data_IF_586990973023
#
_entry.id   IF_586990973023
#
_cell.length_a   1.000
_cell.length_b   1.000
_cell.length_c   1.000
_cell.angle_alpha   90.00
_cell.angle_beta   90.00
_cell.angle_gamma   90.00
#
_symmetry.space_group_name_H-M   'P 1'
#
loop_
_entity.id
_entity.type
_entity.pdbx_description
1 polymer ?
#
# COMPACT_ATOMS: atom_id res chain seq x y z
N UNK A 1 14.03 -4.77 -3.91
CA UNK A 1 12.84 -4.05 -3.28
C UNK A 1 13.15 -2.59 -3.25
N UNK A 2 12.73 -1.70 -3.08
CA UNK A 2 12.47 -0.46 -2.98
C UNK A 2 13.05 -0.03 -1.47
N UNK A 3 14.06 0.84 -1.61
CA UNK A 3 14.57 0.75 -0.50
C UNK A 3 13.48 1.99 0.83
N UNK A 4 13.67 1.45 1.81
CA UNK A 4 12.75 2.10 2.49
C UNK A 4 13.17 2.21 3.86
N UNK A 5 14.42 2.92 4.17
CA UNK A 5 15.22 3.01 5.57
C UNK A 5 14.58 4.89 5.73
N UNK A 6 14.07 5.37 4.88
CA UNK A 6 13.60 6.72 5.34
C UNK A 6 12.03 6.92 5.46
N UNK A 7 11.42 5.60 5.41
CA UNK A 7 10.24 5.54 5.56
C UNK A 7 9.38 5.88 6.63
N UNK A 8 8.56 6.66 6.76
CA UNK A 8 7.67 7.55 7.94
C UNK A 8 6.50 6.97 8.05
N UNK A 9 6.02 6.56 7.04
CA UNK A 9 4.36 6.17 6.99
C UNK A 9 4.15 5.16 6.63
N UNK A 10 3.20 4.38 6.03
CA UNK A 10 2.66 3.33 5.52
C UNK A 10 2.94 3.93 4.27
N UNK A 11 3.21 2.48 3.02
CA UNK A 11 2.95 3.07 1.74
C UNK A 11 2.05 1.65 0.98
N UNK A 12 1.46 2.47 0.22
CA UNK A 12 0.62 1.70 -0.69
C UNK A 12 1.35 1.23 -2.05
N UNK A 13 0.96 0.25 -2.67
CA UNK A 13 1.33 -0.23 -4.32
C UNK A 13 0.83 0.63 -5.12
N UNK A 14 1.59 1.09 -5.78
CA UNK A 14 1.13 2.19 -7.17
C UNK A 14 0.86 1.46 -8.08
N UNK A 15 2.31 0.73 -8.31
CA UNK A 15 2.75 -0.03 -9.94
C UNK A 15 2.39 -1.98 -9.56
N UNK A 16 1.04 -2.30 -9.81
CA UNK A 16 -0.40 -1.65 -10.00
C UNK A 16 -0.76 -0.48 -9.15
N UNK A 17 -1.36 0.01 -9.15
CA UNK A 17 -2.83 0.44 -8.27
C UNK A 17 -3.84 0.06 -8.02
N UNK A 18 -4.06 -1.05 -9.08
CA UNK A 18 -5.32 -1.89 -9.29
C UNK A 18 -4.60 -3.15 -9.51
N UNK A 19 -5.50 -3.95 -7.66
CA UNK A 19 -4.82 -5.31 -8.08
C UNK A 19 -5.26 -6.33 -9.17
N UNK A 20 -6.44 -6.20 -9.98
CA UNK A 20 -6.40 -6.69 -11.08
C UNK A 20 -5.65 -6.46 -12.18
N UNK A 21 -4.62 -5.76 -12.42
CA UNK A 21 -3.58 -6.02 -13.29
C UNK A 21 -2.32 -7.05 -12.58
N UNK A 22 -2.55 -7.25 -11.88
CA UNK A 22 -1.37 -8.72 -11.45
C UNK A 22 -1.41 -9.53 -12.36
N UNK A 23 -2.77 -9.88 -12.11
CA UNK A 23 -2.80 -11.51 -13.00
C UNK A 23 -2.69 -11.88 -14.15
N UNK A 24 -2.75 -10.76 -14.90
CA UNK A 24 -2.26 -11.18 -16.48
C UNK A 24 -0.68 -10.57 -16.25
N UNK A 25 -0.31 -9.70 -15.70
CA UNK A 25 1.06 -9.53 -15.35
C UNK A 25 2.12 -11.39 -14.93
N UNK A 26 1.38 -11.20 -13.89
CA UNK A 26 2.10 -12.49 -13.79
C UNK A 26 2.32 -13.29 -14.26
N UNK A 27 1.18 -13.78 -15.05
CA UNK A 27 0.65 -14.77 -15.96
C UNK A 27 1.81 -15.15 -17.76
N UNK A 28 1.85 -13.51 -17.70
CA UNK A 28 2.70 -12.93 -18.84
C UNK A 28 4.47 -13.56 -18.49
N UNK A 29 4.62 -13.14 -16.80
CA UNK A 29 6.04 -13.25 -16.10
C UNK A 29 6.37 -14.81 -16.20
N UNK A 30 5.06 -15.67 -15.90
CA UNK A 30 5.33 -17.18 -15.40
C UNK A 30 5.45 -18.19 -17.13
N UNK A 31 4.82 -17.70 -17.70
CA UNK A 31 4.35 -18.83 -18.75
C UNK A 31 6.04 -18.18 -19.72
N UNK A 32 6.37 -16.73 -20.06
CA UNK A 32 7.85 -16.89 -20.71
C UNK A 32 8.97 -16.67 -19.84
N UNK A 33 9.27 -16.55 -18.34
CA UNK A 33 9.98 -16.66 -17.89
C UNK A 33 9.92 -17.58 -16.43
N UNK A 34 9.46 -18.28 -16.34
CA UNK A 34 9.20 -19.04 -15.32
C UNK A 34 10.82 -20.31 -15.34
N UNK A 35 11.97 -20.68 -14.08
CA UNK A 35 12.88 -21.18 -14.51
C UNK A 35 13.86 -20.27 -14.67
N UNK A 36 14.22 -18.98 -15.25
CA UNK A 36 15.12 -17.66 -15.33
C UNK A 36 15.43 -17.19 -13.92
N UNK A 37 16.47 -16.58 -13.90
CA UNK A 37 16.83 -16.04 -12.65
C UNK A 37 16.83 -14.33 -13.17
N UNK A 38 15.94 -13.74 -12.05
CA UNK A 38 15.21 -12.41 -12.13
C UNK A 38 16.11 -11.37 -12.04
N UNK A 39 17.11 -11.36 -13.55
CA UNK A 39 18.19 -9.94 -13.42
C UNK A 39 17.88 -9.10 -14.44
N UNK A 40 18.49 -8.34 -14.85
CA UNK A 40 18.36 -6.65 -15.64
C UNK A 40 17.97 -7.46 -16.90
N UNK A 41 18.70 -8.23 -17.41
CA UNK A 41 18.26 -8.87 -18.96
C UNK A 41 17.16 -9.61 -18.52
N UNK A 42 16.56 -9.99 -18.36
CA UNK A 42 15.57 -10.56 -18.09
C UNK A 42 13.85 -9.55 -17.46
N UNK A 43 14.16 -8.69 -16.68
CA UNK A 43 13.44 -7.67 -15.96
C UNK A 43 13.05 -6.71 -17.81
N UNK A 44 14.07 -6.37 -18.11
CA UNK A 44 14.27 -5.53 -19.65
C UNK A 44 12.91 -6.67 -20.67
N UNK A 45 13.99 -7.47 -20.75
CA UNK A 45 12.64 -8.27 -21.67
C UNK A 45 10.78 -8.65 -21.05
N UNK A 46 11.23 -8.86 -20.45
CA UNK A 46 9.84 -8.84 -19.44
C UNK A 46 8.79 -7.71 -19.99
N UNK A 47 9.92 -6.51 -19.59
CA UNK A 47 8.93 -5.38 -19.57
C UNK A 47 8.32 -5.29 -21.18
N UNK A 48 9.12 -5.45 -22.30
CA UNK A 48 9.06 -5.07 -23.53
C UNK A 48 7.52 -5.43 -24.54
N UNK A 49 7.78 -7.37 -23.97
CA UNK A 49 6.58 -8.22 -23.66
C UNK A 49 5.44 -7.58 -23.25
N UNK A 50 5.30 -6.92 -21.79
CA UNK A 50 4.24 -6.67 -21.40
C UNK A 50 3.99 -5.49 -21.95
N UNK A 51 4.90 -4.20 -22.52
CA UNK A 51 4.36 -3.06 -23.26
C UNK A 51 3.55 -3.29 -24.47
N UNK A 52 4.06 -4.54 -25.19
CA UNK A 52 3.47 -4.68 -26.25
C UNK A 52 2.18 -5.60 -25.91
N UNK A 53 1.76 -6.06 -24.83
CA UNK A 53 0.18 -6.74 -24.74
C UNK A 53 -1.13 -5.70 -24.76
N UNK A 54 -1.78 -6.54 -25.14
CA UNK A 54 -3.65 -5.89 -25.10
C UNK A 54 -3.88 -5.33 -23.65
N UNK A 55 -3.07 -5.66 -22.86
CA UNK A 55 -3.74 -5.38 -21.27
C UNK A 55 -2.92 -4.04 -20.04
N UNK A 56 -2.09 -3.64 -21.25
CA UNK A 56 -0.76 -2.50 -20.67
C UNK A 56 -1.47 -1.36 -20.64
N UNK A 57 -1.79 -0.72 -20.13
CA UNK A 57 -2.59 0.25 -20.55
C UNK A 57 -1.39 2.11 -20.57
N UNK A 58 -0.32 1.79 -20.34
CA UNK A 58 0.57 2.85 -20.58
C UNK A 58 1.44 3.08 -22.10
N UNK A 59 1.16 4.44 -22.63
CA UNK A 59 1.28 5.16 -23.73
C UNK A 59 2.67 5.18 -24.05
N UNK A 60 4.06 5.01 -23.20
CA UNK A 60 4.90 5.50 -24.04
C UNK A 60 6.03 4.48 -22.86
N UNK A 61 7.52 3.92 -23.86
CA UNK A 61 8.36 2.73 -22.85
C UNK A 61 9.03 3.63 -21.49
N UNK A 62 8.51 3.71 -20.37
CA UNK A 62 10.01 4.04 -19.28
C UNK A 62 11.39 4.46 -19.92
N UNK A 63 12.15 5.32 -19.18
CA UNK A 63 13.20 5.56 -19.84
C UNK A 63 14.15 4.75 -18.94
N UNK A 64 13.47 4.26 -18.08
CA UNK A 64 14.23 2.86 -17.07
C UNK A 64 13.70 1.76 -17.46
N UNK A 65 13.82 1.09 -18.24
CA UNK A 65 12.67 0.00 -18.22
C UNK A 65 12.89 -0.87 -17.28
N UNK A 66 14.10 -1.37 -16.66
CA UNK A 66 14.43 -2.36 -15.52
C UNK A 66 13.77 -2.29 -14.72
N UNK A 67 14.44 -0.78 -13.96
CA UNK A 67 13.22 -0.39 -13.18
C UNK A 67 11.99 -0.56 -13.25
N UNK A 68 11.20 0.21 -13.91
CA UNK A 68 10.05 -0.06 -13.86
C UNK A 68 9.33 -1.66 -14.00
N UNK A 69 10.48 -2.77 -15.10
CA UNK A 69 9.70 -4.15 -14.96
C UNK A 69 9.51 -4.76 -13.33
N UNK A 70 11.05 -4.58 -12.36
CA UNK A 70 10.86 -4.50 -11.10
C UNK A 70 9.83 -3.82 -10.44
N UNK A 71 9.58 -2.31 -10.59
CA UNK A 71 8.84 -1.90 -9.84
C UNK A 71 7.26 -2.80 -9.72
N UNK A 72 7.15 -3.31 -11.33
CA UNK A 72 5.73 -4.06 -11.46
C UNK A 72 5.81 -5.33 -10.66
N UNK A 73 6.66 -6.22 -10.83
CA UNK A 73 6.61 -7.65 -9.85
C UNK A 73 7.26 -7.84 -8.82
N UNK A 74 7.86 -6.36 -8.45
CA UNK A 74 8.55 -6.79 -7.08
C UNK A 74 8.02 -5.56 -6.12
N UNK A 75 7.00 -5.07 -6.20
CA UNK A 75 5.91 -3.84 -5.34
C UNK A 75 4.88 -5.15 -4.76
N UNK A 76 3.38 -4.88 -5.34
CA UNK A 76 2.44 -5.70 -5.24
C UNK A 76 2.54 -7.14 -5.12
N UNK A 77 3.09 -7.73 -6.57
CA UNK A 77 3.18 -9.53 -6.75
C UNK A 77 4.01 -9.95 -5.78
N UNK A 78 5.68 -9.69 -5.67
CA UNK A 78 6.43 -10.49 -4.79
C UNK A 78 5.80 -9.96 -3.41
N UNK A 79 5.06 -8.90 -2.93
CA UNK A 79 5.40 -8.42 -1.29
C UNK A 79 4.09 -9.42 -1.33
N UNK A 80 2.89 -9.75 -1.81
CA UNK A 80 2.04 -10.42 -2.09
C UNK A 80 1.94 -11.83 -1.60
N UNK A 81 3.31 -12.35 -2.58
CA UNK A 81 3.08 -13.67 -2.20
C UNK A 81 2.98 -14.24 -2.81
N UNK A 82 3.09 -14.13 -4.74
CA UNK A 82 1.92 -14.44 -5.66
C UNK A 82 2.71 -15.54 -6.54
N UNK A 83 4.24 -14.45 -6.47
CA UNK A 83 5.86 -15.31 -7.20
C UNK A 83 6.92 -15.04 -6.44
N UNK A 84 7.75 -15.67 -6.74
CA UNK A 84 9.02 -15.86 -6.13
C UNK A 84 9.89 -15.76 -7.38
N UNK A 85 11.01 -14.98 -7.17
CA UNK A 85 12.07 -14.22 -7.55
C UNK A 85 13.32 -14.77 -7.63
N UNK A 86 13.86 -15.52 -6.25
CA UNK A 86 14.68 -16.07 -5.77
C UNK A 86 14.79 -17.69 -5.82
N UNK A 87 15.61 -18.66 -5.96
CA UNK A 87 16.87 -18.39 -6.90
C UNK A 87 16.10 -18.04 -8.51
N UNK A 88 14.89 -18.43 -8.51
CA UNK A 88 14.40 -18.52 -9.63
C UNK A 88 13.24 -17.96 -9.76
N UNK A 89 12.22 -17.41 -10.93
CA UNK A 89 11.04 -17.05 -11.28
C UNK A 89 10.47 -18.09 -11.30
N UNK A 90 9.33 -18.52 -10.12
CA UNK A 90 8.65 -19.61 -9.79
C UNK A 90 7.19 -18.82 -9.46
N UNK A 91 6.15 -19.65 -9.92
CA UNK A 91 4.59 -19.08 -9.35
C UNK A 91 4.71 -19.65 -7.67
N UNK A 92 4.14 -18.79 -6.92
CA UNK A 92 3.53 -19.57 -5.58
C UNK A 92 2.44 -20.89 -5.45
N UNK A 93 1.78 -21.39 -4.75
CA UNK A 93 0.39 -21.38 -4.13
C UNK A 93 -0.52 -20.47 -4.34
N UNK A 94 -0.35 -19.69 -3.88
CA UNK A 94 -1.28 -18.33 -3.87
C UNK A 94 -1.19 -17.59 -5.16
N UNK A 95 -0.19 -17.72 -6.04
CA UNK A 95 -0.13 -16.97 -7.40
C UNK A 95 -0.85 -18.16 -8.44
N UNK A 96 -0.45 -19.23 -8.41
CA UNK A 96 -1.33 -20.29 -8.77
C UNK A 96 -3.44 -20.85 -8.55
N UNK A 97 -3.18 -20.07 -7.72
CA UNK A 97 -4.76 -20.06 -7.37
C UNK A 97 -5.27 -18.42 -7.50
N UNK A 98 -4.77 -17.61 -7.89
CA UNK A 98 -5.03 -16.62 -8.43
C UNK A 98 -5.23 -16.14 -9.85
N UNK A 99 -4.19 -17.43 -10.81
CA UNK A 99 -4.45 -17.49 -12.00
C UNK A 99 -5.20 -18.08 -12.40
N UNK A 100 -6.39 -18.88 -11.22
CA UNK A 100 -7.04 -19.81 -11.85
C UNK A 100 -8.61 -18.79 -11.44
N UNK A 101 -8.35 -17.81 -11.44
CA UNK A 101 -9.92 -16.71 -11.43
C UNK A 101 -10.48 -16.59 -10.56
N UNK A 102 -10.83 -17.81 -9.94
CA UNK A 102 -11.91 -18.32 -8.89
C UNK A 102 -11.60 -17.44 -7.93
N UNK A 103 -13.15 -16.50 -7.35
CA UNK A 103 -12.88 -15.70 -5.78
C UNK A 103 -11.74 -15.25 -5.71
N UNK A 104 -11.23 -14.19 -7.12
CA UNK A 104 -10.41 -13.19 -7.22
C UNK A 104 -9.85 -12.29 -5.39
N UNK A 105 -11.28 -12.07 -5.25
CA UNK A 105 -11.56 -11.30 -4.03
C UNK A 105 -10.83 -11.70 -3.01
N UNK A 106 -11.18 -13.06 -2.66
CA UNK A 106 -10.87 -13.63 -1.27
C UNK A 106 -9.42 -14.35 -1.44
N UNK A 107 -8.95 -14.70 -2.31
CA UNK A 107 -7.23 -14.57 -3.18
C UNK A 107 -6.50 -13.80 -2.82
N UNK A 108 -6.71 -12.33 -3.22
CA UNK A 108 -6.42 -10.95 -2.87
C UNK A 108 -6.72 -10.90 -1.17
N UNK A 109 -7.66 -10.93 -0.50
CA UNK A 109 -8.29 -10.79 0.91
C UNK A 109 -7.23 -11.39 1.64
N UNK A 110 -6.72 -13.06 1.62
CA UNK A 110 -5.84 -13.41 2.30
C UNK A 110 -4.88 -13.25 2.24
N UNK A 111 -4.11 -12.52 0.76
CA UNK A 111 -2.58 -12.33 1.00
C UNK A 111 -2.61 -10.74 1.57
N UNK A 112 -3.36 -9.90 1.69
CA UNK A 112 -3.60 -8.76 1.99
C UNK A 112 -3.45 -8.51 3.71
N UNK A 113 -4.50 -9.83 4.13
CA UNK A 113 -3.89 -9.95 5.63
C UNK A 113 -3.33 -10.24 6.03
N UNK A 114 -2.50 -11.58 5.32
CA UNK A 114 -1.09 -11.96 5.54
C UNK A 114 0.11 -10.67 5.38
N UNK A 115 -0.44 -9.54 4.62
CA UNK A 115 0.37 -8.72 4.43
C UNK A 115 0.99 -7.76 5.75
N UNK A 116 2.68 -7.75 6.32
CA UNK A 116 3.01 -7.00 7.62
C UNK A 116 4.27 -6.46 7.29
N UNK A 117 4.39 -5.60 8.37
CA UNK A 117 5.46 -4.85 8.58
C UNK A 117 5.66 -4.89 9.84
N UNK A 118 7.22 -5.32 10.18
CA UNK A 118 8.10 -5.47 9.55
C UNK A 118 8.18 -7.27 8.65
N UNK A 119 8.76 -7.30 7.71
CA UNK A 119 8.75 -8.80 7.13
C UNK A 119 10.49 -9.07 6.36
N UNK A 120 10.58 -10.50 6.00
CA UNK A 120 11.78 -10.36 5.05
C UNK A 120 11.98 -9.74 3.98
N UNK A 121 11.17 -9.06 3.32
CA UNK A 121 11.11 -8.27 2.13
C UNK A 121 11.30 -7.29 2.44
N UNK A 122 10.46 -6.46 3.48
CA UNK A 122 10.52 -5.03 3.98
C UNK A 122 11.12 -5.12 5.36
N UNK A 123 12.50 -4.81 4.99
CA UNK A 123 13.71 -5.16 6.48
C UNK A 123 13.82 -3.58 7.11
N UNK A 124 12.47 -3.39 7.60
CA UNK A 124 11.93 -2.55 8.47
C UNK A 124 12.69 -2.60 9.57
N UNK A 125 12.86 -1.77 10.66
CA UNK A 125 13.08 -2.45 12.15
C UNK A 125 11.47 -2.30 13.23
N UNK A 126 11.48 -2.92 14.34
CA UNK A 126 9.95 -3.11 14.83
C UNK A 126 9.29 -2.42 15.63
N UNK A 127 10.75 -1.23 16.11
CA UNK A 127 10.12 -0.33 16.43
C UNK A 127 9.73 0.74 15.92
N UNK A 128 10.20 0.70 14.94
CA UNK A 128 9.21 1.83 13.69
C UNK A 128 8.53 1.40 12.82
N UNK A 129 8.24 0.17 12.87
CA UNK A 129 6.84 -0.54 11.38
C UNK A 129 7.08 -2.12 12.90
N UNK A 130 5.38 -2.27 13.36
CA UNK A 130 5.04 -3.06 13.69
C UNK A 130 3.57 -3.45 13.43
N UNK A 131 3.22 -3.74 12.53
CA UNK A 131 1.64 -3.26 11.78
C UNK A 131 1.15 -4.31 10.97
N UNK A 132 -0.03 -4.66 10.52
CA UNK A 132 -0.80 -5.71 9.53
C UNK A 132 -1.62 -4.29 8.68
N UNK A 133 -1.09 -3.46 7.73
CA UNK A 133 -1.70 -2.86 7.48
C UNK A 133 -3.29 -2.76 6.51
N UNK A 134 -3.46 -3.92 6.15
CA UNK A 134 -4.79 -3.96 5.43
C UNK A 134 -5.47 -4.91 6.44
N UNK A 135 -5.24 -5.40 7.79
CA UNK A 135 -6.14 -5.55 8.74
C UNK A 135 -6.69 -4.75 9.79
N UNK A 136 -5.55 -3.39 10.43
CA UNK A 136 -5.51 -2.63 10.84
C UNK A 136 -6.46 -1.59 9.92
N UNK A 137 -6.67 -1.54 9.04
CA UNK A 137 -7.35 -0.58 7.62
C UNK A 137 -8.85 -0.85 8.17
N UNK A 138 -9.46 -2.19 8.45
CA UNK A 138 -10.57 -2.82 8.92
C UNK A 138 -11.06 -2.11 10.00
N UNK A 139 -9.94 -2.88 11.12
CA UNK A 139 -10.17 -2.57 12.33
C UNK A 139 -10.34 -0.50 12.49
N UNK A 140 -10.12 -0.12 11.97
CA UNK A 140 -10.11 1.52 12.04
C UNK A 140 -11.07 1.95 11.67
N UNK A 141 -11.68 1.53 10.13
CA UNK A 141 -13.25 1.84 9.20
C UNK A 141 -13.77 1.62 9.99
N UNK A 142 -13.79 0.06 10.95
CA UNK A 142 -15.25 0.12 12.12
C UNK A 142 -15.34 0.34 12.88
N UNK A 143 -13.94 0.63 13.97
CA UNK A 143 -14.09 1.56 15.33
C UNK A 143 -14.59 3.15 14.65
N UNK A 144 -13.63 3.97 13.65
CA UNK A 144 -14.50 5.07 13.67
C UNK A 144 -15.75 5.61 12.74
N UNK A 145 -16.77 4.29 12.63
CA UNK A 145 -18.09 4.29 11.42
C UNK A 145 -17.67 4.79 10.59
N UNK A 146 -16.82 4.26 9.56
CA UNK A 146 -16.43 4.62 8.16
C UNK A 146 -15.21 5.47 8.08
N UNK A 147 -14.71 5.63 7.32
CA UNK A 147 -13.00 6.38 6.63
C UNK A 147 -13.13 7.63 5.48
N UNK A 148 -13.07 8.96 5.36
CA UNK A 148 -12.97 9.78 4.42
C UNK A 148 -11.44 9.31 3.70
N UNK A 149 -11.49 9.52 2.02
CA UNK A 149 -10.32 9.81 1.62
C UNK A 149 -9.32 10.15 1.98
N UNK A 150 -9.52 11.60 2.66
CA UNK A 150 -8.65 12.31 3.25
C UNK A 150 -8.18 11.74 4.89
N UNK A 151 -9.44 11.42 5.69
CA UNK A 151 -8.67 10.66 6.44
C UNK A 151 -7.41 9.23 6.44
N UNK A 152 -7.77 8.50 5.42
CA UNK A 152 -6.94 7.28 4.74
C UNK A 152 -5.67 7.99 5.17
N UNK A 153 -5.42 9.20 3.82
CA UNK A 153 -4.44 9.82 3.67
C UNK A 153 -3.29 10.95 4.76
N UNK A 154 -4.32 11.58 5.68
CA UNK A 154 -3.90 11.91 6.49
C UNK A 154 -3.39 11.01 7.55
N UNK A 155 -4.09 10.30 8.57
CA UNK A 155 -3.88 9.52 9.69
C UNK A 155 -3.78 8.06 9.41
N UNK A 156 -4.40 7.15 8.83
CA UNK A 156 -4.10 5.95 8.46
C UNK A 156 -3.00 5.63 8.10
N UNK A 157 -2.37 6.20 7.38
CA UNK A 157 -0.85 6.19 6.82
C UNK A 157 0.29 6.34 8.14
N UNK A 158 -0.28 7.12 9.44
CA UNK A 158 1.05 6.91 10.08
C UNK A 158 0.74 5.97 11.42
N UNK A 159 -0.56 4.77 10.92
CA UNK A 159 -0.72 3.82 11.61
C UNK A 159 0.55 2.55 11.33
N UNK A 160 2.16 2.86 11.53
CA UNK A 160 2.83 2.31 11.29
C UNK A 160 3.21 0.90 12.49
N UNK A 161 2.74 1.03 13.68
CA UNK A 161 2.73 0.59 15.34
C UNK A 161 1.69 0.35 15.45
N UNK A 162 0.95 -1.21 16.11
CA UNK A 162 -0.37 -1.31 15.96
C UNK A 162 0.07 -0.32 17.35
N UNK A 163 1.02 0.19 18.54
CA UNK A 163 0.09 1.08 19.59
C UNK A 163 -0.38 2.70 19.40
N UNK A 164 0.02 3.08 18.26
CA UNK A 164 -0.55 4.05 17.56
C UNK A 164 -1.88 3.90 16.86
N UNK A 165 -2.46 3.02 17.19
CA UNK A 165 -4.13 2.93 16.86
C UNK A 165 -5.16 3.74 17.29
N UNK A 166 -4.85 3.86 18.91
CA UNK A 166 -5.73 4.69 19.62
C UNK A 166 -5.15 6.27 19.32
N UNK A 167 -3.81 6.77 18.58
CA UNK A 167 -3.55 8.11 18.96
C UNK A 167 -4.65 8.33 17.23
N UNK A 168 -4.21 7.29 16.12
CA UNK A 168 -4.91 7.48 15.14
C UNK A 168 -6.50 7.67 15.12
N UNK A 169 -7.02 6.96 15.78
CA UNK A 169 -8.34 7.04 16.06
C UNK A 169 -8.54 8.37 16.50
N UNK A 170 -8.18 9.38 17.68
CA UNK A 170 -8.17 10.33 18.23
C UNK A 170 -7.59 11.86 17.45
N UNK A 171 -6.94 11.26 16.69
CA UNK A 171 -6.50 12.23 15.38
C UNK A 171 -7.87 12.55 14.64
N UNK A 172 -8.64 11.40 13.88
CA UNK A 172 -9.64 10.94 12.90
C UNK A 172 -11.13 12.06 13.82
N UNK A 173 -10.95 11.73 15.46
CA UNK A 173 -12.15 12.44 15.82
C UNK A 173 -12.03 13.69 15.87
N UNK A 174 -11.03 14.26 16.46
CA UNK A 174 -10.19 15.59 16.70
C UNK A 174 -10.29 16.40 15.68
N UNK A 175 -9.84 16.09 13.88
CA UNK A 175 -9.96 16.23 12.53
C UNK A 175 -11.74 16.43 12.28
N UNK A 176 -12.82 15.39 12.43
CA UNK A 176 -14.09 15.77 12.56
C UNK A 176 -14.72 16.66 13.59
N UNK A 177 -14.25 16.81 14.63
CA UNK A 177 -15.01 18.23 15.75
C UNK A 177 -14.45 19.28 15.22
N UNK A 178 -13.00 19.75 14.93
CA UNK A 178 -12.82 20.75 14.08
C UNK A 178 -13.21 21.13 13.11
N UNK A 179 -13.72 20.07 12.25
CA UNK A 179 -14.19 20.45 10.75
C UNK A 179 -15.63 21.13 10.89
N UNK A 180 -16.16 20.82 11.84
CA UNK A 180 -17.76 21.51 12.41
C UNK A 180 -17.67 23.17 12.47
N UNK A 181 -16.35 23.31 13.21
CA UNK A 181 -16.25 24.41 13.75
C UNK A 181 -15.35 25.49 13.01
N UNK A 182 -15.02 25.17 11.52
CA UNK A 182 -13.91 25.42 10.60
C UNK A 182 -14.52 26.48 9.41
N UNK A 183 -14.28 28.09 9.78
CA UNK A 183 -14.84 29.09 9.13
C UNK A 183 -14.89 29.37 7.39
N UNK A 184 -14.03 27.99 6.84
CA UNK A 184 -13.73 28.34 5.84
C UNK A 184 -14.30 27.05 4.44
N UNK A 185 -13.59 26.66 3.63
CA UNK A 185 -14.28 26.04 2.93
C UNK A 185 -13.36 24.58 3.34
N UNK A 186 -13.91 23.47 3.16
CA UNK A 186 -13.74 21.86 3.21
C UNK A 186 -12.31 21.46 2.86
N UNK A 187 -11.50 21.96 2.04
CA UNK A 187 -10.40 21.80 0.96
C UNK A 187 -9.56 22.97 1.60
N UNK A 188 -9.44 24.09 1.92
CA UNK A 188 -8.91 24.87 3.02
C UNK A 188 -8.17 23.87 4.24
N UNK A 189 -9.03 23.79 4.64
CA UNK A 189 -9.34 22.78 6.13
C UNK A 189 -8.41 21.93 6.01
N UNK A 190 -8.79 21.18 4.99
CA UNK A 190 -7.51 19.72 4.82
C UNK A 190 -6.49 20.18 4.43
N UNK A 191 -6.35 20.50 3.64
CA UNK A 191 -4.85 21.40 3.33
C UNK A 191 -4.34 21.82 4.33
N UNK A 192 -4.66 22.50 5.48
CA UNK A 192 -3.80 22.98 6.71
C UNK A 192 -3.78 22.07 7.43
N UNK A 193 -4.53 20.60 7.89
CA UNK A 193 -4.19 19.65 8.29
C UNK A 193 -3.11 18.64 7.63
N UNK A 194 -3.03 18.71 6.26
CA UNK A 194 -2.17 18.27 5.66
C UNK A 194 -0.50 19.06 5.64
N UNK A 195 -0.60 20.09 5.92
CA UNK A 195 0.85 20.74 6.43
C UNK A 195 1.14 20.40 7.91
N UNK A 196 -0.07 20.86 8.73
CA UNK A 196 0.47 20.76 9.77
C UNK A 196 1.07 18.99 10.17
N UNK A 197 0.54 17.96 10.16
CA UNK A 197 0.78 16.66 9.65
C UNK A 197 1.94 16.20 9.11
N UNK A 198 2.39 16.27 7.77
CA UNK A 198 3.46 16.60 7.49
C UNK A 198 4.39 16.98 7.94
N UNK A 199 4.74 18.62 8.40
CA UNK A 199 5.55 18.84 9.68
C UNK A 199 5.86 18.23 10.94
N UNK A 200 4.97 17.66 11.41
CA UNK A 200 5.00 16.72 12.62
C UNK A 200 5.44 15.69 12.31
N UNK A 201 5.38 15.09 10.97
CA UNK A 201 5.97 13.39 10.93
C UNK A 201 7.12 13.88 10.31
N UNK A 202 7.52 14.72 9.47
CA UNK A 202 9.14 14.74 9.18
C UNK A 202 9.85 16.35 9.56
N UNK A 203 9.27 16.30 10.92
CA UNK A 203 9.73 17.60 11.78
C UNK A 203 11.91 17.19 11.76
N UNK A 204 12.38 16.01 11.88
CA UNK A 204 13.82 16.09 11.86
C UNK A 204 14.31 16.63 10.74
N UNK A 205 13.62 15.92 9.54
CA UNK A 205 14.20 16.34 7.76
C UNK A 205 14.12 18.06 7.94
N UNK A 206 12.82 18.18 8.38
CA UNK A 206 12.53 19.88 7.85
C UNK A 206 14.25 20.53 9.08
N UNK A 207 14.29 20.59 10.17
CA UNK A 207 15.12 20.94 10.66
C UNK A 207 16.35 20.64 10.46
N UNK A 208 16.50 19.68 9.51
CA UNK A 208 17.72 19.67 8.91
C UNK A 208 18.26 20.11 7.43
N UNK A 209 16.90 20.65 7.03
CA UNK A 209 17.08 20.87 5.42
C UNK A 209 17.41 19.83 4.94
N UNK A 210 16.62 18.77 4.87
CA UNK A 210 17.39 17.59 4.12
C UNK A 210 15.96 17.42 3.12
N UNK A 211 15.71 18.38 2.63
CA UNK A 211 14.84 18.36 1.64
C UNK A 211 15.35 17.50 0.00
N UNK A 212 16.21 17.06 -0.38
CA UNK A 212 16.54 16.71 -1.20
C UNK A 212 15.90 15.08 -1.79
N UNK A 213 15.34 15.16 -3.23
CA UNK A 213 14.41 13.86 -3.07
C UNK A 213 16.02 13.29 -4.35
N UNK A 214 15.85 11.97 -4.84
CA UNK A 214 16.77 11.20 -5.84
C UNK A 214 15.84 12.34 -7.24
N UNK A 215 14.76 12.90 -7.57
CA UNK A 215 14.25 13.59 -8.68
C UNK A 215 14.56 15.25 -8.71
N UNK A 216 15.06 15.79 -7.67
CA UNK A 216 15.19 17.05 -7.59
C UNK A 216 16.41 17.81 -7.30
N UNK A 217 16.98 18.45 -8.13
CA UNK A 217 17.98 19.43 -7.35
C UNK A 217 17.15 20.62 -6.54
N UNK A 218 16.34 20.91 -6.91
CA UNK A 218 15.66 22.56 -5.81
C UNK A 218 15.07 21.90 -4.90
N UNK A 219 15.13 22.53 -3.73
CA UNK A 219 14.94 22.13 -2.32
C UNK A 219 14.28 23.09 -1.30
N UNK A 220 12.70 23.51 -1.24
CA UNK A 220 11.96 24.23 -1.31
C UNK A 220 11.34 23.60 0.32
N UNK A 221 11.37 24.26 1.35
CA UNK A 221 9.78 23.49 2.36
C UNK A 221 8.59 22.91 1.84
N UNK A 222 8.71 24.41 0.74
CA UNK A 222 7.23 24.27 0.32
C UNK A 222 7.33 23.47 -0.92
N UNK A 223 8.15 22.56 -1.89
CA UNK A 223 7.83 21.52 -2.74
C UNK A 223 8.36 20.60 -1.79
N UNK A 224 8.82 20.02 -0.92
CA UNK A 224 8.81 19.44 0.01
C UNK A 224 7.91 18.72 0.77
N UNK A 225 6.62 19.54 1.34
CA UNK A 225 5.51 19.51 1.88
C UNK A 225 4.46 19.04 0.48
N UNK A 226 4.61 19.75 -0.43
CA UNK A 226 4.05 19.30 -1.61
C UNK A 226 3.94 17.94 -2.08
N UNK A 227 5.30 17.24 -2.23
CA UNK A 227 5.82 16.36 -2.70
C UNK A 227 5.04 15.02 -1.79
N UNK A 228 5.54 15.47 -0.34
CA UNK A 228 4.92 14.38 0.65
C UNK A 228 3.50 14.53 0.65
N UNK A 229 2.40 15.32 0.80
CA UNK A 229 1.06 15.51 0.34
C UNK A 229 0.56 14.57 -1.11
N UNK A 230 1.22 14.49 -1.81
CA UNK A 230 1.20 13.94 -2.86
C UNK A 230 1.07 12.18 -2.90
N UNK A 231 2.38 12.04 -2.79
CA UNK A 231 2.94 10.42 -1.84
C UNK A 231 1.16 10.04 -1.18
N UNK A 232 1.39 10.94 -0.24
CA UNK A 232 0.41 10.18 0.75
C UNK A 232 -1.01 10.31 0.47
N UNK A 233 -1.34 10.82 -0.65
CA UNK A 233 -2.78 10.86 -1.73
C UNK A 233 -2.71 9.44 -2.51
N UNK A 234 -1.35 9.11 -2.85
CA UNK A 234 -1.32 8.41 -3.98
C UNK A 234 -1.28 7.12 -3.01
N UNK A 235 -0.80 7.11 -2.00
CA UNK A 235 -0.62 5.77 -1.17
C UNK A 235 -1.87 5.15 -0.61
N UNK A 236 -2.77 6.75 -0.08
CA UNK A 236 -4.33 6.63 0.50
C UNK A 236 -5.13 5.60 -0.29
N UNK A 237 -5.13 6.77 -1.91
CA UNK A 237 -5.60 5.47 -3.44
C UNK A 237 -5.52 4.25 -3.22
N UNK A 238 -4.46 4.18 -3.56
CA UNK A 238 -4.04 2.61 -3.27
C UNK A 238 -4.02 1.89 -2.74
N UNK A 239 -4.32 1.57 -1.04
CA UNK A 239 -4.90 1.03 0.07
C UNK A 239 -6.50 1.14 0.13
N UNK A 240 -7.10 2.06 -0.54
CA UNK A 240 -8.57 2.48 -0.74
C UNK A 240 -8.86 1.38 -2.06
N UNK A 241 -8.07 1.14 -2.54
CA UNK A 241 -8.27 0.59 -4.48
C UNK A 241 -7.83 -1.15 -3.44
N UNK A 242 -7.14 -1.23 -3.35
CA UNK A 242 -6.75 -2.48 -2.82
C UNK A 242 -7.70 -3.83 -1.67
N UNK A 243 -8.05 -2.68 -1.17
CA UNK A 243 -9.06 -2.99 0.03
C UNK A 243 -10.99 -2.88 -0.46
N UNK A 244 -11.12 -2.31 -1.48
CA UNK A 244 -12.14 -2.32 -2.44
C UNK A 244 -12.00 -3.58 -3.11
N UNK A 245 -11.25 -3.98 -3.80
CA UNK A 245 -11.03 -5.19 -4.45
C UNK A 245 -11.43 -6.86 -3.73
N UNK A 246 -11.18 -6.66 -2.63
CA UNK A 246 -11.51 -7.22 -1.13
C UNK A 246 -13.20 -7.76 -0.99
N UNK A 247 -13.97 -6.41 -1.47
CA UNK A 247 -15.18 -6.30 -1.31
C UNK A 247 -15.61 -6.39 0.37
N UNK A 248 -14.39 -6.42 0.87
CA UNK A 248 -15.19 -6.33 2.53
C UNK A 248 -15.20 -4.71 2.96
N UNK A 249 -15.01 -3.78 2.63
CA UNK A 249 -15.41 -2.03 1.91
C UNK A 249 -16.23 -1.63 1.24
N UNK A 250 -17.09 -0.87 0.98
CA UNK A 250 -17.34 -0.22 0.15
C UNK A 250 -17.80 1.67 0.51
N UNK A 251 -18.40 2.34 -0.86
CA UNK A 251 -18.39 3.63 -0.79
C UNK A 251 -19.57 3.64 -0.60
N UNK A 252 -20.04 4.47 0.58
CA UNK A 252 -21.72 4.91 1.29
C UNK A 252 -22.12 6.03 0.25
N UNK A 253 -23.11 5.31 -0.55
CA UNK A 253 -23.68 6.60 -1.69
C UNK A 253 -23.83 8.20 -1.34
N UNK A 254 -24.21 8.41 -0.08
CA UNK A 254 -24.22 9.94 0.25
C UNK A 254 -23.05 10.86 0.10
N UNK A 255 -22.43 10.16 1.44
CA UNK A 255 -21.61 10.76 1.62
C UNK A 255 -19.66 10.32 1.19
N UNK A 256 -19.93 9.09 0.42
CA UNK A 256 -18.97 8.18 -0.13
C UNK A 256 -17.78 7.75 1.01
N UNK A 257 -18.02 7.90 2.20
CA UNK A 257 -16.93 7.29 3.18
C UNK A 257 -16.89 5.78 2.63
N UNK A 258 -15.90 5.06 3.10
CA UNK A 258 -15.68 4.35 3.29
C UNK A 258 -16.38 3.03 4.58
N UNK A 259 -17.24 2.35 4.49
CA UNK A 259 -17.95 1.85 5.45
C UNK A 259 -17.65 0.04 4.91
N UNK A 260 -17.60 -0.47 5.93
CA UNK A 260 -18.24 -2.04 5.95
C UNK A 260 -19.68 -2.34 5.38
N UNK A 261 -19.74 -3.08 4.43
CA UNK A 261 -21.46 -3.08 4.16
C UNK A 261 -22.27 -4.20 4.96
N UNK A 262 -22.81 -4.34 5.49
CA UNK A 262 -23.80 -5.17 6.43
C UNK A 262 -23.62 -6.27 6.02
N UNK A 263 -23.45 -6.55 4.41
CA UNK A 263 -23.79 -8.17 4.24
C UNK A 263 -22.09 -8.74 4.68
N UNK A 264 -21.09 -7.73 5.00
CA UNK A 264 -19.93 -8.49 5.43
C UNK A 264 -19.80 -7.73 6.63
N UNK A 265 -20.34 -7.71 7.22
CA UNK A 265 -20.15 -7.09 8.92
C UNK A 265 -19.82 -8.37 9.96
N UNK A 266 -20.37 -9.55 9.62
CA UNK A 266 -19.96 -10.65 9.93
C UNK A 266 -18.64 -11.33 9.60
N UNK A 267 -18.60 -11.44 8.24
CA UNK A 267 -16.72 -11.74 7.86
C UNK A 267 -16.04 -10.96 7.90
N UNK A 268 -16.34 -9.69 8.37
CA UNK A 268 -14.89 -8.62 9.05
C UNK A 268 -14.70 -9.07 10.38
N UNK A 269 -15.68 -9.03 11.51
CA UNK A 269 -15.98 -9.78 12.79
C UNK A 269 -15.20 -10.95 12.83
N UNK A 270 -15.46 -11.98 12.13
CA UNK A 270 -14.56 -13.13 12.01
C UNK A 270 -12.89 -12.68 11.73
N UNK A 271 -12.49 -11.81 10.61
CA UNK A 271 -11.62 -11.46 10.61
C UNK A 271 -11.00 -10.82 11.91
N UNK A 272 -11.44 -9.41 11.99
CA UNK A 272 -10.77 -8.89 13.49
C UNK A 272 -10.59 -9.86 14.76
N UNK A 273 -11.47 -10.69 14.91
CA UNK A 273 -11.32 -11.89 16.25
C UNK A 273 -10.51 -12.61 15.98
N UNK A 274 -10.20 -13.42 14.65
CA UNK A 274 -9.61 -14.85 14.16
C UNK A 274 -8.39 -14.42 13.99
N UNK A 275 -7.75 -13.47 13.37
CA UNK A 275 -5.97 -12.79 13.08
C UNK A 275 -5.86 -12.06 14.15
N UNK A 276 -4.70 -12.55 14.42
CA UNK A 276 -3.87 -11.60 15.51
C UNK A 276 -3.37 -10.37 14.46
N UNK A 277 -3.25 -9.16 15.78
CA UNK A 277 -2.74 -7.94 14.79
C UNK A 277 -1.52 -7.83 14.90
N UNK A 278 -0.65 -8.53 16.00
CA UNK A 278 0.72 -8.61 15.88
C UNK A 278 1.51 -9.43 14.79
N UNK A 279 2.26 -8.41 13.81
CA UNK A 279 3.28 -9.15 12.49
C UNK A 279 4.34 -10.12 13.57
N UNK A 280 4.24 -11.34 12.52
CA UNK A 280 4.72 -12.50 13.23
C UNK A 280 5.94 -12.48 12.41
N UNK A 281 6.95 -13.10 14.29
CA UNK A 281 8.54 -12.72 13.29
C UNK A 281 8.83 -14.20 12.37
N UNK A 282 10.08 -13.72 11.63
CA UNK A 282 10.83 -14.56 10.60
C UNK A 282 11.67 -14.42 10.66
N UNK A 283 12.88 -15.63 10.92
CA UNK A 283 14.52 -15.54 9.77
C UNK A 283 15.06 -15.29 9.09
N UNK A 284 14.10 -15.92 8.15
CA UNK A 284 14.46 -15.35 6.80
C UNK A 284 13.42 -15.50 6.10
N UNK A 285 13.54 -15.28 4.29
CA UNK A 285 12.93 -15.45 3.17
C UNK A 285 11.97 -16.88 2.96
N UNK A 286 13.15 -18.07 3.40
CA UNK A 286 12.24 -19.31 3.23
C UNK A 286 11.25 -19.65 3.95
N UNK A 287 11.62 -19.17 5.50
CA UNK A 287 10.47 -19.32 6.70
C UNK A 287 9.18 -18.29 6.82
N UNK A 288 9.51 -17.15 6.11
CA UNK A 288 8.35 -16.44 5.43
C UNK A 288 7.62 -16.98 4.32
N UNK A 289 8.14 -17.49 3.44
CA UNK A 289 7.64 -18.17 2.31
C UNK A 289 6.43 -19.62 2.23
N UNK A 290 7.24 -20.39 3.81
CA UNK A 290 6.63 -21.35 3.98
C UNK A 290 4.99 -21.00 4.56
#
# INVERSE_FOLDING_TARGET
>A
MANLKKTKTLFGFTSPRTLEKIVPEIKLLTEKYKGKVWNVQVQVDFFKELFNSEFYEGGKMPGNVSLAARDRITRAPKSLGFVDLKPVIQLTEAGAALLTEKRLHETFTRQLLKFQLPSPYHKLTAEQFFVKPYLEFLRLAVTVEGLSKSEVALFFLQLTHIDKFNLVVQKINTFRANAKNFKGSRKSYVHGCFEKEIQQIYQAEIEKNDFKTRESKESSLKKFLKTKRSNMIDYADAFIRYMRATQLITFEPKTYRIVIPSTKADDVNYILTSIPREPALFKNETAFKS
#
